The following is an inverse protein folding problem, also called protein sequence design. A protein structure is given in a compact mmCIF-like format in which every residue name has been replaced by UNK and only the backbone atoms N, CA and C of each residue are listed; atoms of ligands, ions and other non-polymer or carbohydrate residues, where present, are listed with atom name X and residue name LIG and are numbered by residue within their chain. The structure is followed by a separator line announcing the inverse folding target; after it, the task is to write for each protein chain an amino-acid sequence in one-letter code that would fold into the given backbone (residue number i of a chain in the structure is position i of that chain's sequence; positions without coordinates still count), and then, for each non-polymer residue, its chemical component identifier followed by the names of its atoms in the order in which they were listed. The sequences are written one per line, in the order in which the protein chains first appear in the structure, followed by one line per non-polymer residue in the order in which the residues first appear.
data_IF_447137731081
#
_entry.id   IF_447137731081
#
_cell.length_a   1.000
_cell.length_b   1.000
_cell.length_c   1.000
_cell.angle_alpha   90.00
_cell.angle_beta   90.00
_cell.angle_gamma   90.00
#
_symmetry.space_group_name_H-M   'P 1'
#
loop_
_entity.id
_entity.type
_entity.pdbx_description
1 polymer ?
#
# COMPACT_ATOMS: atom_id res chain seq x y z
N UNK A 1 -9.95 7.66 2.98
CA UNK A 1 -9.73 9.07 2.54
C UNK A 1 -10.87 9.29 2.06
N UNK A 2 -11.14 10.43 2.56
CA UNK A 2 -12.86 11.44 1.90
C UNK A 2 -12.20 12.12 1.14
N UNK A 3 -12.91 12.78 -0.16
CA UNK A 3 -12.29 13.37 -1.98
C UNK A 3 -13.37 13.66 -2.11
N UNK A 4 -13.84 15.00 -2.54
CA UNK A 4 -15.01 15.37 -3.06
C UNK A 4 -14.75 15.05 -4.52
N UNK A 5 -15.88 14.61 -5.20
CA UNK A 5 -16.15 13.42 -6.49
C UNK A 5 -15.38 14.07 -8.03
N UNK A 6 -15.50 15.72 -7.56
CA UNK A 6 -15.09 16.57 -8.31
C UNK A 6 -13.61 16.11 -8.41
N UNK A 7 -13.18 15.66 -7.61
CA UNK A 7 -11.70 15.46 -7.72
C UNK A 7 -10.85 14.05 -7.34
N UNK A 8 -11.66 12.91 -7.88
CA UNK A 8 -11.52 11.99 -6.97
C UNK A 8 -10.73 11.06 -7.95
N UNK A 9 -10.51 11.52 -9.56
CA UNK A 9 -9.43 10.58 -10.12
C UNK A 9 -8.08 11.38 -10.00
N UNK A 10 -8.33 11.95 -9.47
CA UNK A 10 -6.91 13.40 -9.48
C UNK A 10 -6.03 12.65 -7.85
N UNK A 11 -7.15 12.59 -6.63
CA UNK A 11 -6.42 12.19 -5.77
C UNK A 11 -6.17 10.51 -5.79
N UNK A 12 -7.16 9.88 -6.28
CA UNK A 12 -6.43 8.16 -6.54
C UNK A 12 -5.16 7.92 -7.42
N UNK A 13 -5.51 9.00 -8.26
CA UNK A 13 -3.64 8.92 -9.09
C UNK A 13 -2.49 9.35 -8.16
N UNK A 14 -2.79 10.48 -6.99
CA UNK A 14 -1.96 10.77 -6.44
C UNK A 14 -1.96 9.83 -5.18
N UNK A 15 -2.70 8.85 -4.97
CA UNK A 15 -2.73 8.05 -3.75
C UNK A 15 -2.01 6.79 -4.14
N UNK A 16 -2.29 6.09 -5.57
CA UNK A 16 -1.48 4.96 -6.31
C UNK A 16 0.01 5.21 -6.20
N UNK A 17 0.36 6.86 -6.81
CA UNK A 17 2.00 7.09 -6.89
C UNK A 17 2.54 6.79 -5.98
N UNK A 18 1.99 7.43 -5.01
CA UNK A 18 2.34 7.64 -3.21
C UNK A 18 2.74 5.97 -3.04
N UNK A 19 1.84 5.09 -3.27
CA UNK A 19 1.50 3.49 -2.72
C UNK A 19 3.09 3.15 -3.51
N UNK A 20 2.90 3.00 -4.79
CA UNK A 20 4.12 2.18 -5.82
C UNK A 20 5.32 2.83 -4.93
N UNK A 21 5.20 4.33 -4.64
CA UNK A 21 7.11 4.69 -4.46
C UNK A 21 7.53 3.51 -2.70
N UNK A 22 6.81 3.34 -2.20
CA UNK A 22 6.95 2.26 -1.02
C UNK A 22 7.26 1.21 -1.22
N UNK A 23 8.59 1.02 -0.61
CA UNK A 23 9.78 -0.04 -0.75
C UNK A 23 9.06 -1.06 0.18
N UNK A 24 8.24 -2.12 0.05
CA UNK A 24 7.89 -3.08 0.73
C UNK A 24 8.67 -4.11 0.60
N UNK A 25 9.67 -4.77 1.74
CA UNK A 25 10.59 -6.21 1.57
C UNK A 25 10.91 -6.62 2.95
N UNK A 26 11.81 -6.88 3.13
CA UNK A 26 12.66 -7.48 4.02
C UNK A 26 12.97 -6.57 5.34
N UNK A 27 12.71 -6.85 6.44
CA UNK A 27 13.12 -5.53 7.51
C UNK A 27 14.34 -5.55 7.76
N UNK A 28 15.13 -6.59 7.56
CA UNK A 28 16.72 -5.87 7.53
C UNK A 28 17.45 -5.70 6.92
N UNK A 29 16.82 -5.18 5.80
CA UNK A 29 17.10 -4.37 4.53
C UNK A 29 16.83 -2.66 4.94
N UNK A 30 17.89 -2.09 5.09
CA UNK A 30 17.50 -0.89 5.53
C UNK A 30 16.98 0.42 4.38
N UNK A 31 16.76 -0.04 3.41
CA UNK A 31 16.48 0.52 2.21
C UNK A 31 14.71 0.27 2.56
N UNK A 32 14.05 -0.95 2.96
CA UNK A 32 12.78 -1.50 3.28
C UNK A 32 12.12 -0.32 4.32
N UNK A 33 11.04 0.44 3.40
CA UNK A 33 10.06 0.89 4.07
C UNK A 33 9.07 0.79 4.60
N UNK A 34 8.24 -1.00 4.68
CA UNK A 34 7.38 -1.19 4.85
C UNK A 34 7.93 -2.56 4.68
N UNK A 35 7.56 -3.44 6.23
CA UNK A 35 7.82 -5.11 6.03
C UNK A 35 6.26 -5.51 5.52
N UNK A 36 6.72 -7.15 5.19
CA UNK A 36 5.84 -8.36 5.21
C UNK A 36 5.03 -7.94 6.19
N UNK A 37 3.50 -9.02 6.00
CA UNK A 37 2.82 -9.49 6.97
C UNK A 37 2.94 -10.20 8.22
N UNK A 38 2.95 -10.46 9.39
CA UNK A 38 3.54 -10.83 10.52
C UNK A 38 3.01 -12.48 10.89
N UNK A 39 1.72 -12.73 10.13
CA UNK A 39 1.22 -13.84 9.35
C UNK A 39 1.19 -13.75 8.11
N UNK A 40 0.83 -15.76 7.45
CA UNK A 40 0.18 -15.60 6.17
C UNK A 40 -1.45 -15.83 6.04
N UNK A 41 -1.86 -15.89 7.60
CA UNK A 41 -3.31 -15.82 7.56
C UNK A 41 -3.62 -14.41 7.66
N UNK A 42 -3.21 -13.45 7.78
CA UNK A 42 -3.71 -11.74 7.62
C UNK A 42 -3.65 -11.91 5.98
N UNK A 43 -2.52 -12.15 5.74
CA UNK A 43 -2.42 -11.91 4.28
C UNK A 43 -3.58 -12.38 3.36
N UNK A 44 -3.34 -13.68 3.49
CA UNK A 44 -4.84 -14.59 2.80
C UNK A 44 -6.11 -13.93 3.21
N UNK A 45 -6.76 -12.86 4.05
CA UNK A 45 -8.02 -12.21 4.35
C UNK A 45 -7.67 -10.88 3.58
N UNK A 46 -6.43 -10.72 2.93
CA UNK A 46 -6.52 -9.52 2.27
C UNK A 46 -6.13 -9.58 0.41
N UNK A 47 -5.76 -10.57 0.26
CA UNK A 47 -5.89 -10.76 -1.01
C UNK A 47 -7.06 -11.46 -1.32
N UNK A 48 -7.63 -10.88 -2.30
CA UNK A 48 -9.12 -10.92 -3.12
C UNK A 48 -8.81 -12.78 -3.78
N UNK A 49 -9.89 -13.54 -3.40
CA UNK A 49 -9.49 -14.66 -4.22
C UNK A 49 -9.91 -14.52 -5.74
#
# INVERSE_FOLDING_TARGET
MLVPRTRYDEAVGVAAAAADAIAVGDPSDPTTAMGRYATSRIRACLTPS
#
